data_IF_268203726262
#
_entry.id   IF_268203726262
#
_cell.length_a   1.000
_cell.length_b   1.000
_cell.length_c   1.000
_cell.angle_alpha   90.00
_cell.angle_beta   90.00
_cell.angle_gamma   90.00
#
_symmetry.space_group_name_H-M   'P 1'
#
loop_
_entity.id
_entity.type
_entity.pdbx_description
1 polymer ?
#
# COMPACT_ATOMS: atom_id res chain seq x y z
N UNK A 1 6.40 -27.64 12.58
CA UNK A 1 7.11 -26.87 12.19
C UNK A 1 6.41 -26.33 11.18
N UNK A 2 5.41 -25.10 11.84
CA UNK A 2 5.19 -24.23 10.40
C UNK A 2 5.89 -23.02 10.51
N UNK A 3 7.14 -22.80 9.73
CA UNK A 3 7.98 -21.88 9.44
C UNK A 3 7.33 -21.23 8.71
N UNK A 4 6.17 -20.05 9.39
CA UNK A 4 5.94 -18.78 8.97
C UNK A 4 7.11 -17.48 8.25
N UNK A 5 7.98 -18.01 7.46
CA UNK A 5 8.74 -16.79 6.88
C UNK A 5 8.55 -15.43 7.25
N UNK A 6 9.24 -14.53 7.85
CA UNK A 6 8.95 -13.03 7.51
C UNK A 6 9.09 -12.57 6.29
N UNK A 7 8.25 -11.51 5.58
CA UNK A 7 8.54 -11.15 4.60
C UNK A 7 9.43 -10.70 4.39
N UNK A 8 10.62 -10.69 3.16
CA UNK A 8 11.89 -10.52 2.86
C UNK A 8 11.78 -9.14 2.24
N UNK A 9 12.56 -7.87 3.01
CA UNK A 9 12.10 -6.82 2.28
C UNK A 9 12.17 -5.96 0.49
N UNK A 10 12.77 -7.18 -0.13
CA UNK A 10 12.80 -7.74 -1.48
C UNK A 10 11.61 -7.43 -2.17
N UNK A 11 10.24 -7.82 -1.40
CA UNK A 11 8.95 -8.07 -2.16
C UNK A 11 8.25 -6.63 -2.35
N UNK A 12 8.96 -5.63 -1.32
CA UNK A 12 8.22 -4.28 -1.20
C UNK A 12 8.17 -3.39 -2.67
N UNK A 13 7.17 -3.23 -3.15
CA UNK A 13 6.78 -2.06 -4.31
C UNK A 13 7.41 -1.15 -4.36
N UNK A 14 8.41 -0.52 -5.39
CA UNK A 14 9.41 0.40 -5.33
C UNK A 14 8.71 1.85 -5.08
N UNK A 15 7.42 1.92 -5.40
CA UNK A 15 6.77 3.01 -5.72
C UNK A 15 4.86 2.86 -5.29
N UNK A 16 4.41 4.34 -5.31
CA UNK A 16 3.04 3.88 -4.89
C UNK A 16 2.29 3.70 -6.13
N UNK A 17 2.69 4.23 -7.18
CA UNK A 17 2.28 3.67 -8.72
C UNK A 17 2.63 2.15 -9.06
N UNK A 18 3.60 1.80 -8.94
CA UNK A 18 3.87 0.01 -8.68
C UNK A 18 3.02 -0.48 -7.82
N UNK A 19 2.96 -0.46 -6.57
CA UNK A 19 1.95 -0.96 -5.70
C UNK A 19 1.04 -1.13 -6.58
N UNK A 20 0.04 0.10 -7.04
CA UNK A 20 -1.29 0.10 -7.46
C UNK A 20 -1.47 -0.48 -8.74
N UNK A 21 -0.19 -0.34 -10.00
CA UNK A 21 -0.46 -1.10 -11.31
C UNK A 21 -0.55 -2.90 -10.51
N UNK A 22 0.70 -2.96 -9.93
CA UNK A 22 0.52 -4.50 -9.57
C UNK A 22 -0.65 -5.24 -9.16
N UNK A 23 -1.49 -4.19 -8.13
CA UNK A 23 -2.56 -4.97 -7.76
C UNK A 23 -3.85 -4.55 -8.35
N UNK A 24 -3.66 -3.98 -9.60
CA UNK A 24 -4.75 -4.11 -10.79
C UNK A 24 -4.71 -5.29 -11.66
N UNK A 25 -3.28 -5.36 -12.04
CA UNK A 25 -3.03 -6.74 -12.41
C UNK A 25 -3.32 -7.82 -11.44
N UNK A 26 -3.57 -7.75 -10.57
CA UNK A 26 -3.44 -9.01 -9.41
C UNK A 26 -4.97 -9.51 -9.60
N UNK A 27 -5.74 -8.23 -9.51
CA UNK A 27 -7.32 -8.13 -9.04
C UNK A 27 -7.97 -8.94 -10.84
N UNK A 28 -7.22 -8.10 -11.74
CA UNK A 28 -7.84 -8.86 -13.45
C UNK A 28 -7.50 -10.04 -13.14
N UNK A 29 -6.40 -10.32 -12.80
CA UNK A 29 -6.36 -12.04 -13.19
C UNK A 29 -7.17 -13.14 -12.07
N UNK A 30 -7.61 -12.69 -10.93
CA UNK A 30 -8.43 -13.10 -10.32
C UNK A 30 -10.07 -12.98 -10.84
N UNK A 31 -9.81 -12.24 -11.24
CA UNK A 31 -11.81 -12.05 -11.88
C UNK A 31 -11.96 -12.35 -13.18
N UNK A 32 -10.60 -13.09 -14.00
CA UNK A 32 -10.79 -13.64 -15.17
C UNK A 32 -11.34 -14.92 -15.01
N UNK A 33 -10.61 -15.25 -13.89
CA UNK A 33 -10.87 -16.87 -13.53
C UNK A 33 -9.34 -17.53 -13.48
N UNK A 34 -8.66 -17.42 -14.25
CA UNK A 34 -7.53 -17.80 -14.84
C UNK A 34 -6.72 -18.11 -13.91
N UNK A 35 -7.22 -18.13 -12.39
CA UNK A 35 -6.09 -18.54 -11.49
C UNK A 35 -6.53 -19.71 -10.65
N UNK A 36 -5.77 -20.58 -10.55
CA UNK A 36 -6.00 -21.94 -10.02
C UNK A 36 -6.32 -21.75 -8.20
N UNK A 37 -7.07 -22.46 -7.61
CA UNK A 37 -7.45 -22.09 -6.78
C UNK A 37 -6.02 -22.16 -4.98
N UNK A 38 -5.00 -23.30 -5.63
CA UNK A 38 -3.73 -22.66 -4.71
C UNK A 38 -3.01 -21.43 -4.99
N UNK A 39 -3.31 -20.50 -6.28
CA UNK A 39 -2.62 -19.43 -6.90
C UNK A 39 -3.35 -18.12 -5.54
N UNK A 40 -4.76 -18.44 -5.70
CA UNK A 40 -5.78 -16.97 -4.97
C UNK A 40 -5.20 -16.97 -3.65
N UNK A 41 -4.71 -17.96 -2.95
CA UNK A 41 -4.76 -17.74 -1.58
C UNK A 41 -3.45 -16.95 -1.84
N UNK A 42 -2.33 -17.38 -2.80
CA UNK A 42 -1.06 -15.99 -2.65
C UNK A 42 -1.60 -14.57 -3.24
N UNK A 43 -2.11 -14.83 -4.23
CA UNK A 43 -2.36 -13.42 -4.91
C UNK A 43 -2.97 -12.90 -3.71
N UNK A 44 -4.18 -13.34 -2.94
CA UNK A 44 -5.03 -12.94 -1.97
C UNK A 44 -4.43 -11.95 -0.64
N UNK A 45 -2.99 -12.76 -0.71
CA UNK A 45 -1.40 -12.36 0.44
C UNK A 45 -0.94 -11.15 0.09
N UNK A 46 -0.30 -11.63 -1.64
CA UNK A 46 0.28 -10.37 -2.12
C UNK A 46 -0.98 -8.98 -2.22
N UNK A 47 -1.61 -9.27 -2.45
CA UNK A 47 -2.85 -7.98 -2.35
C UNK A 47 -3.12 -7.28 -1.42
N UNK A 48 -3.01 -7.66 -0.14
CA UNK A 48 -3.09 -7.58 1.36
C UNK A 48 -1.88 -6.82 1.12
N UNK A 49 -0.52 -7.14 1.18
CA UNK A 49 0.59 -6.63 1.26
C UNK A 49 0.46 -5.02 0.53
N UNK A 50 0.19 -5.20 -0.71
CA UNK A 50 -0.09 -3.59 -1.61
C UNK A 50 -0.70 -2.69 -1.21
N UNK A 51 -2.04 -3.37 -0.55
CA UNK A 51 -2.83 -2.50 0.29
C UNK A 51 -2.55 -1.87 1.59
N UNK A 52 -1.63 -2.48 1.82
CA UNK A 52 -0.97 -1.70 2.97
C UNK A 52 0.35 -1.11 2.85
N UNK A 53 1.02 -1.46 1.96
CA UNK A 53 1.83 -0.17 1.41
C UNK A 53 1.37 0.89 0.51
N UNK A 54 0.08 0.73 -0.09
CA UNK A 54 -0.72 2.09 -0.31
C UNK A 54 -1.58 2.73 0.52
N UNK A 55 -1.77 2.71 2.07
CA UNK A 55 -2.13 2.97 2.87
C UNK A 55 -1.06 3.81 3.74
N UNK A 56 -0.35 2.98 3.73
CA UNK A 56 1.24 3.59 4.25
C UNK A 56 1.73 4.77 4.09
N UNK A 57 1.79 4.50 2.56
CA UNK A 57 2.28 5.91 1.29
C UNK A 57 1.50 7.33 1.91
N UNK A 58 -0.01 6.50 1.26
CA UNK A 58 -0.91 7.83 1.95
C UNK A 58 -0.78 8.48 3.54
N UNK A 59 -0.68 8.05 4.53
CA UNK A 59 -1.05 8.03 5.86
C UNK A 59 0.49 9.00 6.31
N UNK A 60 2.04 8.44 5.34
CA UNK A 60 2.79 9.42 5.73
C UNK A 60 2.62 10.77 4.94
N UNK A 61 2.47 11.02 3.93
CA UNK A 61 1.72 11.98 2.87
C UNK A 61 0.79 12.89 3.71
N UNK A 62 -0.23 12.62 4.22
CA UNK A 62 -1.26 13.15 5.05
C UNK A 62 -0.85 13.79 6.46
N UNK A 63 0.70 13.00 7.29
CA UNK A 63 1.03 13.50 8.40
C UNK A 63 1.78 14.39 7.73
N UNK A 64 2.55 14.74 7.06
CA UNK A 64 3.65 15.71 5.99
C UNK A 64 2.69 17.27 5.72
N UNK A 65 1.41 16.93 5.10
CA UNK A 65 0.90 18.04 5.20
C UNK A 65 0.38 18.43 6.35
N UNK A 66 -0.52 17.61 7.28
CA UNK A 66 -0.47 18.40 8.78
C UNK A 66 0.09 19.19 9.78
N UNK A 67 1.76 18.91 9.12
CA UNK A 67 2.76 19.33 10.19
C UNK A 67 3.06 20.26 9.30
N UNK A 68 3.16 20.49 8.17
CA UNK A 68 2.95 21.95 7.14
C UNK A 68 1.87 22.91 7.44
N UNK A 69 0.78 22.77 7.62
CA UNK A 69 -0.38 23.46 7.96
C UNK A 69 -0.17 23.76 9.22
N UNK A 70 0.33 22.77 10.85
CA UNK A 70 0.47 23.41 11.68
C UNK A 70 1.66 24.60 12.13
N UNK A 71 2.79 24.32 11.03
CA UNK A 71 3.74 25.39 10.90
C UNK A 71 3.91 26.44 10.17
N UNK A 72 2.04 26.65 9.37
CA UNK A 72 1.96 27.47 8.80
C UNK A 72 0.93 28.26 9.20
N UNK A 73 -0.19 28.10 10.00
CA UNK A 73 -0.98 28.55 10.76
C UNK A 73 -0.31 29.79 12.27
N UNK A 74 0.15 30.74 11.67
CA UNK A 74 0.28 31.93 12.41
C UNK A 74 -1.08 32.47 12.82
N UNK A 75 -1.54 33.14 13.39
CA UNK A 75 -3.09 33.34 14.31
C UNK A 75 -2.42 35.01 13.36
N UNK A 76 -3.28 34.76 12.50
CA UNK A 76 -4.13 36.52 11.99
C UNK A 76 -4.22 37.20 12.87
N UNK A 77 -3.25 38.24 13.46
CA UNK A 77 -4.28 39.12 14.26
C UNK A 77 -3.68 40.02 13.49
N UNK A 78 -5.12 40.66 13.18
CA UNK A 78 -5.19 42.23 12.62
C UNK A 78 -5.15 43.48 13.52
N UNK A 79 -4.66 43.89 13.55
CA UNK A 79 -4.56 45.30 14.41
C UNK A 79 -5.58 45.94 14.65
#
# INVERSE_FOLDING_TARGET
>A
MDRTDPPSPDDAPSSFEDAQAELDELVRAMETGQMPLDGLLSAYKRGARLLEFCRSRLDAVEEQVKVLEEGQLKPWTRP
#
